data_IF_619534183179
#
_entry.id   IF_619534183179
#
_cell.length_a   1.000
_cell.length_b   1.000
_cell.length_c   1.000
_cell.angle_alpha   90.00
_cell.angle_beta   90.00
_cell.angle_gamma   90.00
#
_symmetry.space_group_name_H-M   'P 1'
#
loop_
_entity.id
_entity.type
_entity.pdbx_description
1 polymer ?
#
# COMPACT_ATOMS: atom_id res chain seq x y z
N UNK A 1 -14.89 -3.85 -38.54
CA UNK A 1 -13.87 -3.80 -37.38
C UNK A 1 -14.17 -3.89 -36.25
N UNK A 2 -14.55 -4.81 -35.33
CA UNK A 2 -14.74 -5.09 -33.89
C UNK A 2 -13.49 -5.17 -33.09
N UNK A 3 -13.82 -4.33 -31.91
CA UNK A 3 -12.49 -3.81 -30.88
C UNK A 3 -12.47 -5.38 -30.86
N UNK A 4 -11.66 -5.88 -29.84
CA UNK A 4 -11.20 -7.13 -29.04
C UNK A 4 -11.85 -6.63 -27.39
N UNK A 5 -12.76 -7.26 -27.35
CA UNK A 5 -13.20 -7.06 -25.32
C UNK A 5 -12.25 -7.27 -25.00
N UNK A 6 -11.86 -5.71 -24.06
CA UNK A 6 -11.03 -6.26 -22.77
C UNK A 6 -11.60 -7.63 -22.29
N UNK A 7 -10.33 -8.72 -22.24
CA UNK A 7 -10.49 -10.19 -21.93
C UNK A 7 -10.67 -10.17 -20.13
N UNK A 8 -11.10 -10.17 -19.36
CA UNK A 8 -11.80 -10.32 -18.07
C UNK A 8 -10.21 -10.41 -17.63
N UNK A 9 -9.56 -9.29 -16.86
CA UNK A 9 -8.69 -9.41 -15.80
C UNK A 9 -9.14 -10.37 -14.77
N UNK A 10 -9.16 -11.72 -15.25
CA UNK A 10 -9.12 -12.74 -13.61
C UNK A 10 -8.03 -12.66 -12.73
N UNK A 11 -8.66 -12.00 -11.91
CA UNK A 11 -7.52 -11.41 -10.47
C UNK A 11 -7.22 -13.20 -10.60
N UNK A 12 -5.58 -13.33 -10.59
CA UNK A 12 -5.07 -14.86 -10.11
C UNK A 12 -5.22 -15.42 -9.10
N UNK A 13 -6.07 -14.54 -7.65
CA UNK A 13 -6.89 -14.79 -6.50
C UNK A 13 -7.91 -16.03 -7.10
N UNK A 14 -8.91 -16.39 -8.15
CA UNK A 14 -9.36 -16.89 -8.43
C UNK A 14 -8.42 -18.63 -8.31
N UNK A 15 -7.85 -18.74 -9.18
CA UNK A 15 -6.66 -19.82 -9.39
C UNK A 15 -6.57 -20.32 -7.95
N UNK A 16 -6.46 -19.51 -6.91
CA UNK A 16 -5.64 -20.03 -5.18
C UNK A 16 -7.05 -20.34 -4.36
N UNK A 17 -6.23 -21.83 -4.40
CA UNK A 17 -6.64 -22.91 -3.02
C UNK A 17 -7.37 -22.03 -1.76
N UNK A 18 -8.34 -22.47 -0.89
CA UNK A 18 -8.84 -21.78 0.35
C UNK A 18 -7.26 -21.72 1.18
N UNK A 19 -6.30 -22.30 0.98
CA UNK A 19 -5.27 -22.51 1.99
C UNK A 19 -4.19 -21.33 1.42
N UNK A 20 -3.86 -21.28 -0.03
CA UNK A 20 -3.08 -20.12 -0.41
C UNK A 20 -3.70 -18.92 -0.29
N UNK A 21 -5.29 -18.99 -0.29
CA UNK A 21 -5.88 -17.43 -0.04
C UNK A 21 -5.56 -16.79 1.61
N UNK A 22 -5.48 -18.22 2.00
CA UNK A 22 -5.38 -17.82 3.84
C UNK A 22 -3.58 -17.27 4.29
N UNK A 23 -2.96 -17.74 3.64
CA UNK A 23 -1.64 -17.79 3.72
C UNK A 23 -1.07 -15.97 2.74
N UNK A 24 -1.97 -15.84 1.95
CA UNK A 24 -1.76 -14.50 1.04
C UNK A 24 -2.28 -13.70 1.96
N UNK A 25 -3.77 -13.64 2.54
CA UNK A 25 -4.71 -12.87 3.48
C UNK A 25 -3.71 -12.29 4.75
N UNK A 26 -2.94 -13.64 5.66
CA UNK A 26 -2.09 -13.30 6.37
C UNK A 26 -0.79 -12.96 6.37
N UNK A 27 -0.25 -12.73 5.40
CA UNK A 27 1.08 -12.09 4.64
C UNK A 27 0.86 -10.70 4.46
N UNK A 28 -0.36 -10.65 4.18
CA UNK A 28 -1.19 -9.06 3.69
C UNK A 28 -0.97 -7.97 4.92
N UNK A 29 -2.10 -8.87 5.76
CA UNK A 29 -2.13 -8.28 7.48
C UNK A 29 -1.19 -8.50 8.38
N UNK A 30 0.21 -9.04 8.11
CA UNK A 30 1.11 -8.80 8.73
C UNK A 30 2.05 -7.71 7.92
N UNK A 31 1.69 -7.55 6.96
CA UNK A 31 2.75 -5.94 6.01
C UNK A 31 1.79 -4.97 6.66
N UNK A 32 0.48 -4.76 6.61
CA UNK A 32 -0.21 -3.73 7.08
C UNK A 32 0.13 -3.81 8.40
N UNK A 33 0.10 -4.54 9.60
CA UNK A 33 0.17 -4.38 10.74
C UNK A 33 1.75 -3.61 11.22
N UNK A 34 2.56 -4.07 10.49
CA UNK A 34 4.05 -2.98 10.44
C UNK A 34 3.78 -1.18 10.95
N UNK A 35 4.63 -1.07 11.69
CA UNK A 35 3.96 0.50 12.00
C UNK A 35 4.76 1.22 10.73
N UNK A 36 5.89 0.97 9.91
CA UNK A 36 6.21 1.87 8.55
C UNK A 36 4.90 1.95 7.74
N UNK A 37 4.29 0.87 7.79
CA UNK A 37 2.79 0.48 7.31
C UNK A 37 1.51 1.85 7.63
N UNK A 38 1.32 1.51 8.90
CA UNK A 38 0.70 2.46 9.53
C UNK A 38 1.11 4.10 9.63
N UNK A 39 2.36 4.21 9.47
CA UNK A 39 3.20 5.57 9.91
C UNK A 39 2.81 6.53 7.95
N UNK A 40 3.01 5.08 7.25
CA UNK A 40 3.40 5.45 5.91
C UNK A 40 1.12 5.99 5.79
N UNK A 41 0.36 5.12 6.10
CA UNK A 41 -1.02 5.58 5.58
C UNK A 41 -1.46 6.80 6.80
N UNK A 42 -1.12 6.94 7.56
CA UNK A 42 -1.52 8.06 8.14
C UNK A 42 -1.23 9.23 7.98
N UNK A 43 0.25 9.22 7.64
CA UNK A 43 0.61 10.49 6.68
C UNK A 43 0.26 10.55 5.49
N UNK A 44 -0.29 9.89 4.71
CA UNK A 44 -1.41 9.88 3.63
C UNK A 44 -2.56 10.69 4.13
N UNK A 45 -3.89 10.32 4.89
CA UNK A 45 -4.37 10.78 5.62
C UNK A 45 -4.07 12.15 5.71
N UNK A 46 -2.92 12.50 6.36
CA UNK A 46 -3.39 13.57 6.62
C UNK A 46 -2.98 14.47 5.79
N UNK A 47 -2.43 14.14 4.31
CA UNK A 47 -1.61 15.19 3.21
C UNK A 47 -0.54 15.21 3.33
N UNK A 48 -0.11 14.71 4.53
CA UNK A 48 1.68 15.40 4.89
C UNK A 48 2.41 14.61 5.64
N UNK A 49 3.51 14.26 4.94
CA UNK A 49 4.64 13.43 5.65
C UNK A 49 4.94 14.05 7.02
N UNK A 50 5.59 13.24 8.12
CA UNK A 50 6.31 13.84 8.55
C UNK A 50 7.92 14.23 8.34
N UNK A 51 8.99 15.54 9.19
CA UNK A 51 9.83 15.96 8.76
C UNK A 51 10.74 14.68 8.68
N UNK A 52 10.38 13.55 9.79
CA UNK A 52 11.66 12.25 9.41
C UNK A 52 11.04 11.49 8.09
N UNK A 53 10.33 11.40 7.98
CA UNK A 53 9.70 10.70 6.80
C UNK A 53 10.12 11.51 5.18
N UNK A 54 9.92 12.58 5.12
CA UNK A 54 10.58 13.85 4.35
C UNK A 54 12.06 13.02 4.33
N UNK A 55 12.65 13.50 5.48
CA UNK A 55 14.49 13.14 5.20
C UNK A 55 14.85 12.03 4.63
N UNK A 56 14.09 10.94 4.72
CA UNK A 56 14.01 9.63 4.80
C UNK A 56 13.42 9.43 2.73
N UNK A 57 12.82 10.09 2.43
CA UNK A 57 12.27 10.09 0.88
C UNK A 57 13.40 9.85 -0.12
N UNK A 58 13.02 8.86 -1.30
CA UNK A 58 13.88 9.56 -2.13
C UNK A 58 13.48 10.69 -2.96
N UNK A 59 12.72 11.40 -3.15
CA UNK A 59 12.72 12.72 -3.57
C UNK A 59 12.54 13.44 -2.37
N UNK A 60 13.54 13.93 -1.78
CA UNK A 60 14.07 15.07 0.06
C UNK A 60 13.93 16.07 -1.04
N UNK A 61 13.14 16.81 0.12
CA UNK A 61 13.35 18.71 -0.59
C UNK A 61 13.39 19.06 0.64
N UNK A 62 14.91 20.17 0.79
CA UNK A 62 14.58 20.93 2.08
C UNK A 62 13.59 21.78 1.98
N UNK A 63 13.39 22.57 0.96
CA UNK A 63 12.60 23.77 1.26
C UNK A 63 11.10 23.22 1.68
N UNK A 64 10.79 22.11 1.69
CA UNK A 64 9.46 21.55 2.10
C UNK A 64 8.49 22.44 2.95
N UNK A 65 7.38 22.77 2.81
CA UNK A 65 6.72 22.78 4.18
C UNK A 65 6.62 22.65 5.04
N UNK A 66 7.05 21.09 5.38
CA UNK A 66 6.75 20.39 6.32
C UNK A 66 8.06 20.99 7.49
N UNK A 67 8.90 21.73 7.59
CA UNK A 67 9.66 22.01 8.24
C UNK A 67 9.69 23.48 9.02
N UNK A 68 8.19 24.03 8.30
CA UNK A 68 8.37 25.29 8.63
C UNK A 68 7.03 25.30 9.79
N UNK A 69 6.26 24.09 9.46
CA UNK A 69 5.01 23.66 10.10
C UNK A 69 5.42 22.58 11.26
N UNK A 70 6.62 22.60 11.48
CA UNK A 70 7.29 21.24 12.46
C UNK A 70 6.26 20.21 12.67
N UNK A 71 5.89 19.32 11.30
CA UNK A 71 5.31 18.26 11.59
C UNK A 71 6.08 16.94 11.83
N UNK A 72 6.48 17.01 13.30
CA UNK A 72 6.93 16.20 13.78
C UNK A 72 6.79 14.45 13.42
N UNK A 73 5.18 14.53 14.34
CA UNK A 73 4.30 13.40 14.08
C UNK A 73 2.83 13.49 13.40
N UNK A 74 2.32 12.33 13.17
CA UNK A 74 1.03 12.38 12.54
C UNK A 74 -0.10 12.66 13.89
N UNK A 75 -1.47 12.99 13.41
CA UNK A 75 -2.66 13.38 14.56
C UNK A 75 -2.72 12.19 14.90
N UNK A 76 -3.43 11.56 16.43
CA UNK A 76 -4.58 10.89 16.89
C UNK A 76 -5.10 10.50 15.68
N UNK A 77 -6.31 11.81 14.87
CA UNK A 77 -7.07 10.83 14.02
C UNK A 77 -6.51 10.35 12.63
N UNK A 78 -5.84 11.11 12.25
CA UNK A 78 -4.69 9.96 11.22
C UNK A 78 -4.68 8.77 11.47
N UNK A 79 -3.62 8.54 12.52
CA UNK A 79 -3.39 7.08 12.95
C UNK A 79 -4.74 6.26 13.75
N UNK A 80 -5.76 7.01 14.31
CA UNK A 80 -6.84 6.37 14.08
C UNK A 80 -7.96 6.00 12.95
N UNK A 81 -8.05 6.82 11.99
CA UNK A 81 -8.66 6.32 10.55
C UNK A 81 -7.33 5.44 9.57
N UNK A 82 -6.19 5.42 9.73
CA UNK A 82 -5.27 4.60 9.37
C UNK A 82 -5.99 2.93 10.01
N UNK A 83 -5.85 2.76 11.20
CA UNK A 83 -6.77 1.63 11.52
C UNK A 83 -7.88 1.07 11.57
N UNK A 84 -8.35 1.84 10.83
CA UNK A 84 -9.81 1.86 10.48
C UNK A 84 -9.50 1.06 9.01
N UNK A 85 -9.04 2.14 8.22
CA UNK A 85 -8.52 1.46 6.77
C UNK A 85 -7.96 0.13 6.90
N UNK A 86 -7.29 0.10 7.53
CA UNK A 86 -6.74 -1.32 7.50
C UNK A 86 -8.02 -2.90 8.41
N UNK A 87 -8.59 -2.34 9.08
CA UNK A 87 -9.56 -3.02 9.22
C UNK A 87 -10.29 -3.51 8.46
N UNK A 88 -10.78 -2.40 7.52
CA UNK A 88 -11.76 -2.71 6.21
C UNK A 88 -11.30 -2.85 4.60
N UNK A 89 -10.09 -2.86 4.79
CA UNK A 89 -9.20 -3.05 3.81
C UNK A 89 -9.78 -4.87 2.95
N UNK A 90 -10.36 -4.25 1.88
CA UNK A 90 -10.39 -5.54 0.91
C UNK A 90 -10.14 -6.39 0.49
N UNK A 91 -9.43 -7.14 0.93
CA UNK A 91 -7.84 -8.32 -0.22
C UNK A 91 -8.07 -8.75 -1.17
N UNK A 92 -9.39 -9.37 -1.27
CA UNK A 92 -9.98 -9.85 -2.43
C UNK A 92 -10.20 -8.57 -4.01
N UNK A 93 -10.19 -7.49 -3.57
CA UNK A 93 -9.59 -6.60 -4.60
C UNK A 93 -7.97 -6.01 -4.63
N UNK A 94 -7.68 -6.65 -3.89
CA UNK A 94 -6.04 -6.33 -4.64
C UNK A 94 -5.57 -7.46 -6.00
N UNK A 95 -5.49 -5.98 -6.94
CA UNK A 95 -5.17 -6.72 -8.32
C UNK A 95 -3.95 -7.13 -8.18
N UNK A 96 -3.14 -8.63 -7.81
CA UNK A 96 -1.57 -8.70 -8.24
C UNK A 96 -1.56 -9.20 -9.67
N UNK A 97 -1.14 -8.32 -10.40
CA UNK A 97 -0.50 -8.84 -11.88
C UNK A 97 1.17 -9.74 -11.08
N UNK A 98 0.84 -11.53 -11.07
CA UNK A 98 2.39 -11.89 -11.09
C UNK A 98 2.81 -12.37 -12.55
N UNK A 99 2.72 -11.76 -13.74
CA UNK A 99 3.11 -11.64 -14.98
C UNK A 99 4.65 -11.75 -14.95
N UNK A 100 5.34 -12.55 -14.76
CA UNK A 100 6.77 -12.65 -14.45
C UNK A 100 7.04 -12.82 -15.83
N UNK A 101 7.93 -11.75 -16.22
CA UNK A 101 8.83 -12.05 -17.29
C UNK A 101 9.95 -11.95 -16.32
N UNK A 102 10.24 -13.70 -16.34
CA UNK A 102 11.41 -13.80 -15.75
C UNK A 102 12.32 -14.97 -17.30
N UNK A 103 12.98 -13.61 -17.88
CA UNK A 103 13.88 -14.18 -19.07
C UNK A 103 14.90 -14.88 -18.59
N UNK A 104 14.63 -15.96 -18.41
CA UNK A 104 15.78 -16.83 -17.91
C UNK A 104 16.54 -16.81 -19.50
N UNK A 105 17.59 -15.96 -19.43
CA UNK A 105 18.64 -15.41 -20.30
C UNK A 105 20.02 -16.56 -19.78
N UNK A 106 20.19 -17.97 -20.18
CA UNK A 106 21.28 -19.18 -20.06
C UNK A 106 22.51 -18.58 -21.38
#
# INVERSE_FOLDING_TARGET
MSAPLLTDVVSHADILDAAHVRTFDQALDNLLSTACAESAFSQLLEGLPTEASLRQSFWYLKSHPVYQLHHAEVSDSARTKSKELRSTFNKSRLVLDFTGEYLYHS
#
